data_IF_121193896981
#
_entry.id   IF_121193896981
#
_cell.length_a   1.000
_cell.length_b   1.000
_cell.length_c   1.000
_cell.angle_alpha   90.00
_cell.angle_beta   90.00
_cell.angle_gamma   90.00
#
_symmetry.space_group_name_H-M   'P 1'
#
loop_
_entity.id
_entity.type
_entity.pdbx_description
1 polymer ?
#
# COMPACT_ATOMS: atom_id res chain seq x y z
N UNK A 1 -17.38 20.73 -9.39
CA UNK A 1 -16.71 20.94 -8.12
C UNK A 1 -16.91 21.07 -6.96
N UNK A 2 -16.46 19.73 -5.94
CA UNK A 2 -16.97 19.13 -4.70
C UNK A 2 -15.87 19.98 -3.90
N UNK A 3 -16.21 20.39 -3.04
CA UNK A 3 -15.04 20.92 -1.59
C UNK A 3 -14.41 19.56 -0.94
N UNK A 4 -13.32 20.15 -0.82
CA UNK A 4 -12.87 18.95 0.32
C UNK A 4 -13.60 18.71 1.43
N UNK A 5 -13.76 19.84 2.17
CA UNK A 5 -15.26 19.58 3.13
C UNK A 5 -16.47 18.67 3.40
N UNK A 6 -17.01 18.99 1.74
CA UNK A 6 -18.19 18.49 0.99
C UNK A 6 -18.18 16.71 0.88
N UNK A 7 -16.89 16.55 0.37
CA UNK A 7 -15.93 15.09 -0.09
C UNK A 7 -16.00 14.33 0.89
N UNK A 8 -14.86 15.11 2.26
CA UNK A 8 -14.67 14.35 3.68
C UNK A 8 -15.90 13.57 4.48
N UNK A 9 -17.25 14.57 4.63
CA UNK A 9 -18.71 14.48 4.88
C UNK A 9 -18.96 13.14 4.24
N UNK A 10 -19.33 13.07 2.82
CA UNK A 10 -20.07 12.58 2.17
C UNK A 10 -19.20 10.77 2.46
N UNK A 11 -17.83 10.93 2.25
CA UNK A 11 -16.79 9.63 2.69
C UNK A 11 -17.26 8.87 3.77
N UNK A 12 -17.25 10.16 4.77
CA UNK A 12 -17.17 9.35 6.10
C UNK A 12 -18.68 8.89 6.44
N UNK A 13 -19.50 9.98 5.78
CA UNK A 13 -21.29 8.76 5.94
C UNK A 13 -21.37 7.43 5.29
N UNK A 14 -20.58 7.40 4.01
CA UNK A 14 -21.20 6.22 3.29
C UNK A 14 -20.02 5.17 3.81
N UNK A 15 -18.62 5.08 4.47
CA UNK A 15 -17.81 4.47 4.30
C UNK A 15 -17.16 4.57 5.97
N UNK A 16 -17.85 5.24 6.99
CA UNK A 16 -17.39 5.14 8.05
C UNK A 16 -15.72 5.57 8.10
N UNK A 17 -14.86 6.37 7.39
CA UNK A 17 -13.61 6.18 7.19
C UNK A 17 -13.55 7.34 6.56
N UNK A 18 -12.69 8.20 6.98
CA UNK A 18 -12.21 9.81 6.25
C UNK A 18 -11.61 9.03 4.75
N UNK A 19 -11.94 9.89 3.89
CA UNK A 19 -10.60 9.55 2.47
C UNK A 19 -9.79 9.00 2.63
N UNK A 20 -8.20 10.38 3.52
CA UNK A 20 -7.76 9.78 3.78
C UNK A 20 -7.25 8.15 4.02
N UNK A 21 -7.98 7.61 5.27
CA UNK A 21 -7.90 6.17 6.04
C UNK A 21 -8.23 5.13 4.74
N UNK A 22 -9.12 6.02 3.64
CA UNK A 22 -9.75 4.59 2.65
C UNK A 22 -8.12 4.33 1.74
N UNK A 23 -7.69 5.72 1.16
CA UNK A 23 -6.37 5.65 0.14
C UNK A 23 -5.15 5.02 1.50
N UNK A 24 -4.77 5.46 2.24
CA UNK A 24 -4.32 4.01 3.17
C UNK A 24 -4.18 3.33 3.25
N UNK A 25 -5.18 2.56 3.08
CA UNK A 25 -5.82 0.86 3.64
C UNK A 25 -5.96 0.37 2.36
N UNK A 26 -6.28 1.31 0.99
CA UNK A 26 -6.10 1.08 -0.36
C UNK A 26 -5.04 0.88 -0.48
N UNK A 27 -3.53 1.60 -0.22
CA UNK A 27 -1.89 1.63 -0.64
C UNK A 27 -2.02 0.48 0.16
N UNK A 28 -1.78 0.17 1.55
CA UNK A 28 -1.67 -1.03 2.26
C UNK A 28 -1.87 -2.30 1.33
N UNK A 29 -3.18 -2.58 1.10
CA UNK A 29 -3.78 -3.67 -0.02
C UNK A 29 -2.39 -3.51 -1.24
N UNK A 30 -2.53 -2.79 -1.56
CA UNK A 30 -1.58 -3.04 -2.85
C UNK A 30 -0.38 -3.23 -2.57
N UNK A 31 0.56 -2.71 -1.79
CA UNK A 31 2.03 -2.72 -1.15
C UNK A 31 1.67 -4.22 -0.67
N UNK A 32 0.77 -4.97 -0.15
CA UNK A 32 1.03 -6.21 0.11
C UNK A 32 0.65 -6.87 -1.22
N UNK A 33 0.47 -6.91 -1.92
CA UNK A 33 -0.04 -7.39 -3.38
C UNK A 33 1.49 -7.85 -4.15
N UNK A 34 1.85 -6.21 -4.02
CA UNK A 34 2.95 -6.58 -4.77
C UNK A 34 4.53 -6.75 -4.21
N UNK A 35 4.33 -6.65 -2.89
CA UNK A 35 5.41 -7.85 -2.26
C UNK A 35 4.82 -9.26 -2.39
N UNK A 36 4.25 -9.95 -2.24
CA UNK A 36 3.86 -11.47 -2.87
C UNK A 36 3.90 -11.78 -3.64
N UNK A 37 3.58 -10.57 -5.00
CA UNK A 37 2.92 -11.33 -6.38
C UNK A 37 3.89 -11.22 -7.03
N UNK A 38 4.74 -10.01 -7.08
CA UNK A 38 6.13 -9.56 -7.72
C UNK A 38 7.40 -9.78 -7.03
N UNK A 39 8.59 -10.49 -8.51
CA UNK A 39 10.24 -9.65 -8.01
C UNK A 39 10.80 -8.47 -7.59
N UNK A 40 9.57 -7.49 -7.92
CA UNK A 40 9.95 -6.07 -7.82
C UNK A 40 10.88 -5.95 -6.61
N UNK A 41 12.01 -4.82 -6.46
CA UNK A 41 12.41 -4.49 -5.30
C UNK A 41 11.41 -3.86 -4.09
N UNK A 42 11.72 -3.58 -2.80
CA UNK A 42 10.70 -2.52 -2.15
C UNK A 42 11.32 -1.12 -2.52
N UNK A 43 12.45 -0.78 -3.46
CA UNK A 43 12.46 0.67 -3.76
C UNK A 43 11.72 0.92 -5.00
N UNK A 44 11.21 -0.40 -6.26
CA UNK A 44 10.12 -0.22 -7.28
C UNK A 44 8.92 0.07 -6.81
N UNK A 45 8.67 -1.29 -5.58
CA UNK A 45 7.09 -0.77 -5.49
C UNK A 45 6.78 0.47 -4.98
N UNK A 46 7.62 0.82 -4.44
CA UNK A 46 7.83 2.78 -3.81
C UNK A 46 7.38 3.43 -4.78
N UNK A 47 8.44 3.54 -5.64
CA UNK A 47 8.03 4.31 -6.77
C UNK A 47 6.98 4.03 -7.84
N UNK A 48 6.15 2.53 -7.77
CA UNK A 48 5.36 2.75 -8.16
C UNK A 48 3.66 2.70 -7.54
N UNK A 49 4.21 3.10 -6.23
CA UNK A 49 3.13 3.50 -5.22
C UNK A 49 3.18 5.17 -5.15
N UNK A 50 3.78 5.59 -5.98
CA UNK A 50 4.03 7.27 -5.74
C UNK A 50 4.68 7.56 -4.32
N UNK A 51 5.47 7.18 -4.30
CA UNK A 51 6.50 7.22 -2.85
C UNK A 51 8.05 7.60 -3.81
N UNK A 52 8.32 8.72 -3.10
CA UNK A 52 9.81 9.33 -4.06
C UNK A 52 10.76 8.80 -3.01
N UNK A 53 10.55 8.22 -2.30
CA UNK A 53 11.81 7.61 -0.94
C UNK A 53 11.28 6.59 -0.33
N UNK A 54 11.88 4.95 -0.44
CA UNK A 54 11.78 3.93 -0.40
C UNK A 54 12.01 3.71 1.64
N UNK A 55 12.57 4.55 2.40
CA UNK A 55 12.60 4.46 3.78
C UNK A 55 11.71 5.29 3.78
N UNK A 56 10.77 6.10 3.30
CA UNK A 56 9.07 6.29 4.08
C UNK A 56 8.70 5.53 3.54
N UNK A 57 8.13 4.57 2.23
CA UNK A 57 7.16 4.07 2.14
C UNK A 57 7.88 2.62 3.63
N UNK A 58 8.81 2.23 3.34
CA UNK A 58 8.96 1.54 4.68
C UNK A 58 8.48 2.25 5.78
N UNK A 59 8.87 2.94 6.16
CA UNK A 59 8.15 3.62 7.57
C UNK A 59 6.74 3.61 7.33
N UNK A 60 6.08 3.79 6.57
CA UNK A 60 4.89 3.87 6.03
C UNK A 60 4.09 2.71 6.50
N UNK A 61 4.18 1.88 5.51
CA UNK A 61 3.87 0.52 5.44
C UNK A 61 3.81 -0.21 6.83
N UNK A 62 5.08 0.17 7.46
CA UNK A 62 5.47 -0.54 8.98
C UNK A 62 4.49 -0.14 9.93
N UNK A 63 4.36 1.16 9.72
CA UNK A 63 3.14 1.84 10.56
C UNK A 63 2.00 1.32 10.61
N UNK A 64 1.37 1.12 9.72
CA UNK A 64 0.03 0.32 9.07
C UNK A 64 0.09 -1.19 9.09
N UNK A 65 1.06 -1.99 8.67
CA UNK A 65 1.31 -3.70 8.99
C UNK A 65 1.88 -4.17 9.84
N UNK A 66 2.71 -3.52 10.52
CA UNK A 66 3.18 -3.85 12.05
C UNK A 66 5.24 -4.57 11.62
N UNK A 67 5.06 -4.28 10.52
CA UNK A 67 6.60 -5.09 9.97
C UNK A 67 7.36 -4.28 8.42
N UNK A 68 8.41 -4.38 8.29
CA UNK A 68 8.62 -3.38 7.27
C UNK A 68 8.72 -4.25 6.08
N UNK A 69 8.44 -4.06 4.69
CA UNK A 69 8.29 -3.96 3.75
C UNK A 69 9.00 -5.47 3.49
N UNK A 70 10.38 -5.51 3.89
CA UNK A 70 11.27 -7.07 3.71
C UNK A 70 11.05 -8.27 4.42
N UNK A 71 10.33 -7.82 5.76
CA UNK A 71 10.02 -9.09 6.72
C UNK A 71 8.51 -9.34 6.41
N UNK A 72 7.75 -8.95 5.57
CA UNK A 72 6.37 -9.04 4.84
C UNK A 72 6.62 -9.83 4.30
N UNK A 73 7.78 -9.69 2.80
CA UNK A 73 7.74 -10.61 2.01
C UNK A 73 8.56 -11.67 2.63
N UNK A 74 9.33 -11.57 3.31
CA UNK A 74 9.99 -12.79 4.05
C UNK A 74 8.99 -13.81 4.36
N UNK A 75 8.16 -13.13 5.35
CA UNK A 75 7.25 -14.26 5.99
C UNK A 75 6.00 -14.84 5.06
N UNK A 76 6.05 -14.05 4.24
CA UNK A 76 4.40 -14.22 3.28
C UNK A 76 5.55 -15.00 1.75
N UNK A 77 6.34 -15.00 1.77
CA UNK A 77 7.08 -15.52 0.40
C UNK A 77 6.53 -15.00 -0.79
N UNK A 78 7.05 -15.01 -1.75
CA UNK A 78 6.84 -14.89 -3.95
C UNK A 78 5.62 -15.84 -3.86
N UNK A 79 4.57 -15.40 -4.88
CA UNK A 79 3.91 -16.35 -4.95
C UNK A 79 4.28 -17.24 -6.35
N UNK A 80 3.67 -18.32 -6.57
CA UNK A 80 3.95 -18.82 -7.62
C UNK A 80 3.52 -18.60 -8.97
N UNK A 81 2.59 -17.68 -8.83
CA UNK A 81 2.17 -17.10 -9.68
C UNK A 81 2.90 -16.21 -10.51
N UNK A 82 3.65 -15.64 -9.25
CA UNK A 82 4.52 -14.35 -10.13
C UNK A 82 6.15 -15.01 -11.00
N UNK A 83 6.04 -16.51 -10.92
CA UNK A 83 7.31 -17.10 -12.07
C UNK A 83 6.38 -17.04 -13.15
N UNK A 84 5.29 -17.25 -13.42
CA UNK A 84 4.76 -17.29 -14.78
C UNK A 84 4.16 -16.22 -15.56
N UNK A 85 4.57 -14.84 -14.98
CA UNK A 85 4.80 -13.71 -15.56
C UNK A 85 6.03 -12.84 -16.03
N UNK A 86 7.26 -13.87 -15.58
CA UNK A 86 8.04 -13.61 -16.08
C UNK A 86 8.05 -14.29 -17.61
#
# INVERSE_FOLDING_TARGET
>A
NITNNTLGKTVKKEFSKTPTQLISERIILESKKLLHLTYRSVKEIASELGFADEFYFSRYFKKSVGCSPKNYREKVGISVVAKMSM
#
